data_IF_508056983401
#
_entry.id   IF_508056983401
#
_cell.length_a   1.000
_cell.length_b   1.000
_cell.length_c   1.000
_cell.angle_alpha   90.00
_cell.angle_beta   90.00
_cell.angle_gamma   90.00
#
_symmetry.space_group_name_H-M   'P 1'
#
loop_
_entity.id
_entity.type
_entity.pdbx_description
1 polymer ?
2 polymer ?
3 polymer ?
#
# COMPACT_ATOMS: atom_id res chain seq x y z
N UNK A 1 20.09 12.54 -0.60
CA UNK A 1 20.50 11.85 -1.87
C UNK A 1 19.70 12.25 -3.12
N UNK A 2 19.97 11.49 -4.19
CA UNK A 2 19.36 11.63 -5.49
C UNK A 2 17.85 11.48 -5.38
N UNK A 3 17.13 12.36 -6.04
CA UNK A 3 15.68 12.34 -6.01
C UNK A 3 15.11 11.92 -7.37
N UNK A 4 14.10 11.07 -7.36
CA UNK A 4 13.39 10.62 -8.58
C UNK A 4 11.94 10.98 -8.40
N UNK A 5 11.46 11.91 -9.20
CA UNK A 5 10.08 12.35 -9.09
C UNK A 5 9.22 11.85 -10.24
N UNK A 6 8.16 11.07 -9.97
CA UNK A 6 7.30 10.59 -11.09
C UNK A 6 6.15 11.54 -11.32
N UNK A 7 5.67 11.66 -12.55
CA UNK A 7 4.50 12.47 -12.82
C UNK A 7 3.67 11.76 -13.86
N UNK A 8 2.32 11.74 -13.69
CA UNK A 8 1.66 12.36 -12.54
C UNK A 8 1.70 11.28 -11.49
N UNK A 9 1.35 11.63 -10.24
CA UNK A 9 1.34 10.61 -9.23
C UNK A 9 0.16 9.64 -9.48
N UNK A 10 -0.93 10.14 -10.04
CA UNK A 10 -2.12 9.34 -10.31
C UNK A 10 -2.64 9.73 -11.69
N UNK A 11 -3.27 8.80 -12.40
CA UNK A 11 -3.70 9.11 -13.76
C UNK A 11 -4.87 8.27 -14.09
N UNK A 12 -5.91 8.85 -14.69
CA UNK A 12 -7.08 8.03 -15.07
C UNK A 12 -7.08 7.81 -16.58
N UNK A 13 -7.58 6.66 -17.02
CA UNK A 13 -7.55 6.36 -18.44
C UNK A 13 -8.51 5.26 -18.78
N UNK A 14 -8.70 5.01 -20.07
CA UNK A 14 -9.60 3.95 -20.47
C UNK A 14 -8.86 2.99 -21.39
N UNK A 15 -9.37 1.78 -21.53
CA UNK A 15 -8.79 0.77 -22.39
C UNK A 15 -8.67 1.40 -23.80
N UNK A 16 -7.53 1.23 -24.42
CA UNK A 16 -7.28 1.81 -25.73
C UNK A 16 -6.57 3.13 -25.62
N UNK A 17 -6.51 3.79 -24.48
CA UNK A 17 -5.78 5.06 -24.49
C UNK A 17 -4.25 4.90 -24.61
N UNK A 18 -3.59 6.03 -24.89
CA UNK A 18 -2.16 6.10 -24.95
C UNK A 18 -1.81 6.90 -23.73
N UNK A 19 -0.97 6.38 -22.86
CA UNK A 19 -0.59 7.18 -21.70
C UNK A 19 0.90 7.30 -21.63
N UNK A 20 1.38 8.32 -20.95
CA UNK A 20 2.79 8.41 -20.84
C UNK A 20 3.01 8.90 -19.43
N UNK A 21 3.97 8.26 -18.76
CA UNK A 21 4.32 8.54 -17.39
C UNK A 21 5.74 9.08 -17.47
N UNK A 22 6.07 10.08 -16.68
CA UNK A 22 7.42 10.59 -16.77
C UNK A 22 8.16 10.53 -15.42
N UNK A 23 9.50 10.46 -15.45
CA UNK A 23 10.28 10.35 -14.23
C UNK A 23 11.49 11.26 -14.40
N UNK A 24 11.71 12.15 -13.45
CA UNK A 24 12.78 13.12 -13.51
C UNK A 24 13.74 12.92 -12.35
N UNK A 25 15.04 12.94 -12.64
CA UNK A 25 16.03 12.75 -11.61
C UNK A 25 16.71 14.06 -11.23
N UNK A 26 17.08 14.21 -9.96
CA UNK A 26 17.72 15.44 -9.50
C UNK A 26 19.13 15.67 -10.04
N UNK A 27 19.82 14.60 -10.44
CA UNK A 27 21.17 14.64 -11.02
C UNK A 27 21.09 13.61 -12.16
N UNK A 28 21.93 13.73 -13.17
CA UNK A 28 21.89 12.80 -14.30
C UNK A 28 22.23 11.36 -13.93
N UNK A 29 21.44 10.42 -14.43
CA UNK A 29 21.64 9.00 -14.17
C UNK A 29 21.99 8.25 -15.46
N UNK A 30 22.46 8.99 -16.47
CA UNK A 30 22.81 8.41 -17.76
C UNK A 30 21.62 7.60 -18.26
N UNK A 31 21.82 6.36 -18.72
CA UNK A 31 20.69 5.56 -19.18
C UNK A 31 20.30 4.46 -18.16
N UNK A 32 20.85 4.55 -16.95
CA UNK A 32 20.60 3.51 -15.95
C UNK A 32 19.26 3.70 -15.23
N UNK A 33 18.20 3.37 -15.93
CA UNK A 33 16.88 3.57 -15.41
C UNK A 33 15.97 2.47 -15.87
N UNK A 34 15.14 1.99 -14.96
CA UNK A 34 14.26 0.90 -15.32
C UNK A 34 12.81 1.23 -14.99
N UNK A 35 11.87 0.69 -15.77
CA UNK A 35 10.45 0.87 -15.47
C UNK A 35 9.81 -0.44 -15.10
N UNK A 36 8.88 -0.39 -14.15
CA UNK A 36 8.16 -1.59 -13.70
C UNK A 36 6.68 -1.31 -13.60
N UNK A 37 5.91 -2.38 -13.73
CA UNK A 37 4.47 -2.30 -13.58
C UNK A 37 4.17 -3.24 -12.40
N UNK A 38 3.35 -2.78 -11.47
CA UNK A 38 3.02 -3.67 -10.34
C UNK A 38 1.52 -3.70 -10.17
N UNK A 39 0.97 -4.89 -10.28
CA UNK A 39 -0.45 -5.07 -10.13
C UNK A 39 -0.72 -5.34 -8.66
N UNK A 40 -1.92 -4.98 -8.19
CA UNK A 40 -2.21 -5.24 -6.78
C UNK A 40 -1.91 -6.69 -6.37
N UNK A 41 -1.36 -6.85 -5.16
CA UNK A 41 -1.01 -8.18 -4.66
C UNK A 41 0.16 -8.91 -5.31
N UNK A 42 0.79 -8.32 -6.30
CA UNK A 42 1.91 -8.98 -6.97
C UNK A 42 3.21 -8.18 -6.87
N UNK A 43 4.34 -8.82 -7.19
CA UNK A 43 5.62 -8.11 -7.15
C UNK A 43 5.74 -7.20 -8.39
N UNK A 44 6.64 -6.22 -8.35
CA UNK A 44 6.77 -5.37 -9.53
C UNK A 44 7.27 -6.24 -10.71
N UNK A 45 6.94 -5.91 -11.95
CA UNK A 45 7.44 -6.68 -13.10
C UNK A 45 8.19 -5.71 -13.99
N UNK A 46 9.39 -6.13 -14.39
CA UNK A 46 10.27 -5.34 -15.26
C UNK A 46 9.65 -5.15 -16.66
N UNK A 47 9.55 -3.93 -17.13
CA UNK A 47 9.02 -3.64 -18.47
C UNK A 47 10.16 -3.19 -19.38
N UNK A 48 10.92 -2.20 -18.92
CA UNK A 48 11.98 -1.55 -19.70
C UNK A 48 13.22 -1.41 -18.83
N UNK A 49 14.36 -1.82 -19.37
CA UNK A 49 15.66 -1.71 -18.69
C UNK A 49 16.58 -0.79 -19.48
N UNK A 50 17.55 -0.19 -18.80
CA UNK A 50 18.51 0.68 -19.49
C UNK A 50 17.77 1.76 -20.28
N UNK A 51 16.78 2.42 -19.64
CA UNK A 51 15.95 3.52 -20.22
C UNK A 51 15.08 3.24 -21.42
N UNK A 52 15.54 2.39 -22.33
CA UNK A 52 14.70 2.16 -23.48
C UNK A 52 14.65 0.75 -24.01
N UNK A 53 15.40 -0.20 -23.44
CA UNK A 53 15.39 -1.57 -23.99
C UNK A 53 14.14 -2.33 -23.54
N UNK A 54 13.47 -3.02 -24.46
CA UNK A 54 12.28 -3.73 -24.11
C UNK A 54 12.66 -5.04 -23.48
N UNK A 55 12.18 -5.30 -22.27
CA UNK A 55 12.50 -6.56 -21.61
C UNK A 55 11.84 -7.70 -22.34
N UNK A 56 12.56 -8.84 -22.40
CA UNK A 56 12.07 -10.00 -23.10
C UNK A 56 10.74 -10.54 -22.56
N UNK A 57 9.78 -10.71 -23.47
CA UNK A 57 8.49 -11.23 -23.06
C UNK A 57 7.53 -10.13 -22.68
N UNK A 58 7.99 -8.89 -22.73
CA UNK A 58 7.13 -7.77 -22.40
C UNK A 58 6.46 -7.28 -23.70
N UNK A 59 5.14 -7.08 -23.66
CA UNK A 59 4.43 -6.62 -24.88
C UNK A 59 4.92 -5.32 -25.49
N UNK A 60 4.92 -5.29 -26.82
CA UNK A 60 5.43 -4.15 -27.54
C UNK A 60 4.70 -2.83 -27.35
N UNK A 61 3.50 -2.82 -26.79
CA UNK A 61 2.85 -1.52 -26.56
C UNK A 61 3.62 -0.70 -25.53
N UNK A 62 4.56 -1.30 -24.82
CA UNK A 62 5.31 -0.55 -23.81
C UNK A 62 6.56 0.00 -24.43
N UNK A 63 6.81 1.26 -24.15
CA UNK A 63 7.98 1.88 -24.71
C UNK A 63 8.64 2.84 -23.73
N UNK A 64 9.97 2.85 -23.72
CA UNK A 64 10.63 3.81 -22.85
C UNK A 64 11.66 4.64 -23.60
N UNK A 65 11.76 5.94 -23.31
CA UNK A 65 12.74 6.81 -23.92
C UNK A 65 13.32 7.82 -22.89
N UNK A 66 14.35 8.54 -23.30
CA UNK A 66 15.01 9.52 -22.45
C UNK A 66 16.34 9.02 -21.87
N UNK A 67 17.13 9.96 -21.34
CA UNK A 67 18.43 9.69 -20.70
C UNK A 67 18.80 10.93 -19.85
N UNK A 68 19.81 10.85 -18.97
CA UNK A 68 20.14 12.03 -18.18
C UNK A 68 19.22 12.27 -16.99
N UNK A 69 18.32 13.25 -17.08
CA UNK A 69 17.42 13.55 -16.00
C UNK A 69 15.95 13.41 -16.31
N UNK A 70 15.62 13.09 -17.54
CA UNK A 70 14.20 12.99 -17.86
C UNK A 70 13.85 11.75 -18.67
N UNK A 71 12.93 10.93 -18.17
CA UNK A 71 12.55 9.70 -18.81
C UNK A 71 11.04 9.59 -18.89
N UNK A 72 10.59 8.84 -19.87
CA UNK A 72 9.18 8.62 -20.09
C UNK A 72 8.90 7.18 -20.50
N UNK A 73 7.77 6.68 -20.01
CA UNK A 73 7.27 5.35 -20.32
C UNK A 73 5.96 5.62 -21.06
N UNK A 74 5.74 5.03 -22.21
CA UNK A 74 4.46 5.25 -22.77
C UNK A 74 3.87 3.92 -23.09
N UNK A 75 2.58 3.78 -22.85
CA UNK A 75 1.91 2.55 -23.16
C UNK A 75 1.07 3.08 -24.32
N UNK A 76 1.21 2.49 -25.49
CA UNK A 76 0.51 3.04 -26.66
C UNK A 76 -0.97 2.72 -26.71
N UNK A 77 -1.36 1.49 -26.37
CA UNK A 77 -2.77 1.10 -26.35
C UNK A 77 -3.04 0.38 -25.02
N UNK A 78 -3.51 1.13 -24.01
CA UNK A 78 -3.79 0.55 -22.69
C UNK A 78 -4.70 -0.66 -22.70
N UNK A 79 -4.27 -1.74 -22.06
CA UNK A 79 -5.07 -2.96 -21.96
C UNK A 79 -5.56 -3.08 -20.49
N UNK A 80 -6.61 -3.89 -20.20
CA UNK A 80 -7.10 -3.99 -18.82
C UNK A 80 -6.05 -4.33 -17.76
N UNK A 81 -5.09 -5.18 -18.09
CA UNK A 81 -4.04 -5.52 -17.15
C UNK A 81 -3.10 -4.35 -16.83
N UNK A 82 -3.23 -3.22 -17.54
CA UNK A 82 -2.35 -2.09 -17.30
C UNK A 82 -2.82 -1.13 -16.24
N UNK A 83 -4.00 -1.41 -15.68
CA UNK A 83 -4.55 -0.57 -14.63
C UNK A 83 -3.71 -1.06 -13.48
N UNK A 84 -2.82 -0.20 -13.02
CA UNK A 84 -1.88 -0.68 -12.02
C UNK A 84 -1.06 0.51 -11.61
N UNK A 85 -0.02 0.23 -10.83
CA UNK A 85 0.90 1.28 -10.39
C UNK A 85 2.28 1.04 -11.07
N UNK A 86 2.85 2.11 -11.62
CA UNK A 86 4.11 2.02 -12.32
C UNK A 86 5.20 2.70 -11.53
N UNK A 87 6.40 2.12 -11.56
CA UNK A 87 7.52 2.74 -10.87
C UNK A 87 8.75 2.88 -11.73
N UNK A 88 9.53 3.94 -11.55
CA UNK A 88 10.82 4.00 -12.27
C UNK A 88 11.88 3.77 -11.19
N UNK A 89 13.06 3.27 -11.57
CA UNK A 89 14.19 3.01 -10.67
C UNK A 89 15.51 3.43 -11.33
N UNK A 90 16.30 4.14 -10.59
CA UNK A 90 17.57 4.65 -11.03
C UNK A 90 18.63 3.64 -10.50
N UNK A 91 19.63 3.27 -11.32
CA UNK A 91 20.71 2.36 -10.92
C UNK A 91 22.13 2.88 -11.22
N UNK A 92 22.26 4.19 -11.34
CA UNK A 92 23.53 4.85 -11.61
C UNK A 92 24.31 5.18 -10.33
N UNK A 93 23.56 5.55 -9.29
CA UNK A 93 24.12 5.92 -7.98
C UNK A 93 23.51 5.11 -6.86
N UNK A 94 24.31 4.80 -5.83
CA UNK A 94 23.80 4.09 -4.66
C UNK A 94 23.34 5.20 -3.73
N UNK A 95 22.18 5.02 -3.08
CA UNK A 95 21.32 3.84 -3.20
C UNK A 95 20.54 3.93 -4.52
N UNK A 96 20.16 2.76 -5.04
CA UNK A 96 19.39 2.58 -6.27
C UNK A 96 17.90 2.98 -6.15
N UNK A 97 17.62 4.25 -5.98
CA UNK A 97 16.27 4.82 -5.83
C UNK A 97 15.11 4.45 -6.72
N UNK A 98 13.93 4.47 -6.12
CA UNK A 98 12.70 4.24 -6.83
C UNK A 98 11.91 5.53 -6.81
N UNK A 99 11.13 5.77 -7.85
CA UNK A 99 10.25 6.93 -7.84
C UNK A 99 9.03 6.66 -6.93
N UNK A 100 8.18 7.65 -6.74
CA UNK A 100 7.02 7.51 -5.84
C UNK A 100 5.92 6.69 -6.42
N UNK A 101 6.02 6.36 -7.69
CA UNK A 101 4.93 5.57 -8.28
C UNK A 101 3.82 6.37 -8.95
N UNK A 102 3.19 5.83 -9.99
CA UNK A 102 2.05 6.50 -10.54
C UNK A 102 0.99 5.45 -10.72
N UNK A 103 -0.18 5.71 -10.13
CA UNK A 103 -1.34 4.82 -10.13
C UNK A 103 -2.16 5.07 -11.40
N UNK A 104 -2.48 4.04 -12.15
CA UNK A 104 -3.26 4.27 -13.35
C UNK A 104 -4.56 3.54 -13.06
N UNK A 105 -5.69 4.27 -13.06
CA UNK A 105 -6.97 3.64 -12.76
C UNK A 105 -8.06 3.93 -13.86
N UNK A 106 -9.17 3.21 -13.80
CA UNK A 106 -10.24 3.31 -14.78
C UNK A 106 -10.91 4.70 -14.71
N UNK A 107 -10.90 5.46 -15.79
CA UNK A 107 -11.53 6.77 -15.77
C UNK A 107 -13.05 6.62 -15.77
N UNK A 108 -13.75 7.54 -15.14
CA UNK A 108 -15.22 7.55 -15.11
C UNK A 108 -15.51 8.99 -14.75
N UNK A 109 -16.86 9.29 -14.88
CA UNK A 109 -17.29 10.66 -14.61
C UNK A 109 -17.06 11.02 -13.14
N UNK A 110 -16.65 12.30 -12.89
CA UNK A 110 -16.45 12.77 -11.55
C UNK A 110 -17.70 12.49 -10.72
N UNK A 111 -17.49 11.98 -9.50
CA UNK A 111 -18.58 11.71 -8.59
C UNK A 111 -18.15 12.12 -7.20
N UNK A 112 -18.94 13.01 -6.60
CA UNK A 112 -18.66 13.50 -5.24
C UNK A 112 -19.01 12.39 -4.26
N UNK A 113 -18.35 12.40 -3.11
CA UNK A 113 -18.66 11.34 -2.13
C UNK A 113 -19.95 11.61 -1.36
N UNK A 114 -20.63 10.57 -0.92
CA UNK A 114 -21.80 10.74 -0.06
C UNK A 114 -21.06 10.65 1.29
N UNK A 115 -21.22 11.63 2.15
CA UNK A 115 -20.52 11.63 3.42
C UNK A 115 -21.45 11.35 4.58
N UNK A 116 -20.97 10.57 5.55
CA UNK A 116 -21.72 10.18 6.75
C UNK A 116 -20.77 10.21 7.96
N UNK A 117 -21.28 10.65 9.12
CA UNK A 117 -20.50 10.71 10.33
C UNK A 117 -21.18 9.85 11.38
N UNK A 118 -20.40 9.00 12.05
CA UNK A 118 -20.93 8.09 13.01
C UNK A 118 -20.36 8.39 14.37
N UNK A 119 -21.21 8.60 15.39
CA UNK A 119 -20.71 8.89 16.74
C UNK A 119 -20.28 7.58 17.37
N UNK A 120 -19.51 7.64 18.45
CA UNK A 120 -19.13 6.36 19.04
C UNK A 120 -20.32 5.69 19.75
N UNK A 121 -20.34 4.36 19.72
CA UNK A 121 -21.39 3.62 20.39
C UNK A 121 -21.25 3.72 21.93
N UNK A 122 -22.38 3.69 22.61
CA UNK A 122 -22.39 3.71 24.06
C UNK A 122 -21.65 2.51 24.54
N UNK A 123 -21.68 1.43 23.78
CA UNK A 123 -20.98 0.23 24.18
C UNK A 123 -19.46 0.48 24.21
N UNK A 124 -18.94 1.18 23.19
CA UNK A 124 -17.49 1.45 23.18
C UNK A 124 -17.18 2.39 24.34
N UNK A 125 -17.95 3.47 24.46
CA UNK A 125 -17.73 4.45 25.54
C UNK A 125 -17.54 3.79 26.94
N UNK A 126 -18.33 2.76 27.25
CA UNK A 126 -18.21 2.06 28.53
C UNK A 126 -16.85 1.43 28.71
N UNK A 127 -16.14 1.17 27.61
CA UNK A 127 -14.81 0.58 27.72
C UNK A 127 -13.76 1.67 27.86
N UNK A 128 -14.20 2.93 27.82
CA UNK A 128 -13.27 4.03 27.96
C UNK A 128 -12.68 4.67 26.70
N UNK A 129 -13.03 4.16 25.52
CA UNK A 129 -12.51 4.78 24.31
C UNK A 129 -13.64 5.29 23.43
N UNK A 130 -13.34 6.26 22.58
CA UNK A 130 -14.33 6.82 21.72
C UNK A 130 -13.83 6.90 20.29
N UNK A 131 -14.49 6.17 19.39
CA UNK A 131 -14.13 6.22 17.97
C UNK A 131 -15.16 6.96 17.16
N UNK A 132 -14.74 7.99 16.44
CA UNK A 132 -15.68 8.69 15.62
C UNK A 132 -15.28 8.33 14.21
N UNK A 133 -16.21 7.77 13.43
CA UNK A 133 -15.88 7.41 12.06
C UNK A 133 -16.61 8.24 11.03
N UNK A 134 -15.88 8.53 9.96
CA UNK A 134 -16.43 9.31 8.87
C UNK A 134 -16.34 8.47 7.65
N UNK A 135 -17.42 8.41 6.87
CA UNK A 135 -17.39 7.64 5.65
C UNK A 135 -17.61 8.52 4.43
N UNK A 136 -16.77 8.32 3.41
CA UNK A 136 -16.88 9.00 2.11
C UNK A 136 -17.17 7.83 1.20
N UNK A 137 -18.40 7.76 0.70
CA UNK A 137 -18.84 6.65 -0.13
C UNK A 137 -18.91 6.88 -1.65
N UNK A 138 -18.42 5.92 -2.43
CA UNK A 138 -18.45 5.99 -3.89
C UNK A 138 -18.09 7.34 -4.57
N UNK A 139 -16.83 7.76 -4.49
CA UNK A 139 -16.44 9.02 -5.13
C UNK A 139 -15.39 8.76 -6.21
N UNK A 140 -15.06 9.80 -6.99
CA UNK A 140 -14.05 9.70 -8.07
C UNK A 140 -13.76 11.12 -8.53
N UNK A 141 -12.48 11.47 -8.75
CA UNK A 141 -11.29 10.64 -8.60
C UNK A 141 -10.91 10.28 -7.15
N UNK A 142 -9.89 9.44 -7.01
CA UNK A 142 -9.45 8.97 -5.74
C UNK A 142 -9.04 9.99 -4.67
N UNK A 143 -8.41 11.09 -5.07
CA UNK A 143 -7.96 12.02 -4.08
C UNK A 143 -9.12 12.71 -3.32
N UNK A 144 -9.02 12.69 -2.00
CA UNK A 144 -10.05 13.26 -1.15
C UNK A 144 -9.30 13.68 0.09
N UNK A 145 -9.79 14.70 0.79
CA UNK A 145 -9.16 15.16 1.99
C UNK A 145 -10.22 15.29 3.11
N UNK A 146 -9.92 14.65 4.23
CA UNK A 146 -10.77 14.61 5.38
C UNK A 146 -10.08 15.36 6.49
N UNK A 147 -10.82 16.29 7.09
CA UNK A 147 -10.29 17.07 8.21
C UNK A 147 -11.23 16.99 9.41
N UNK A 148 -10.77 16.47 10.54
CA UNK A 148 -11.60 16.39 11.71
C UNK A 148 -11.50 17.68 12.50
N UNK A 149 -12.65 18.11 13.02
CA UNK A 149 -12.72 19.30 13.86
C UNK A 149 -13.59 18.94 15.09
N UNK A 150 -13.13 19.33 16.26
CA UNK A 150 -13.81 19.11 17.50
C UNK A 150 -14.00 20.50 18.12
N UNK A 151 -15.23 20.93 18.36
CA UNK A 151 -15.46 22.28 18.91
C UNK A 151 -14.55 23.28 18.15
N UNK A 152 -14.52 23.12 16.83
CA UNK A 152 -13.72 23.96 15.95
C UNK A 152 -12.23 23.84 15.99
N UNK A 153 -11.70 22.95 16.82
CA UNK A 153 -10.25 22.79 16.84
C UNK A 153 -9.93 21.78 15.76
N UNK A 154 -8.91 22.10 14.98
CA UNK A 154 -8.44 21.26 13.90
C UNK A 154 -7.75 20.04 14.54
N UNK A 155 -8.14 18.83 14.17
CA UNK A 155 -7.51 17.67 14.79
C UNK A 155 -6.28 17.19 14.02
N UNK A 156 -5.30 16.64 14.72
CA UNK A 156 -4.14 16.15 14.02
C UNK A 156 -3.44 15.04 14.81
N UNK A 157 -3.01 14.01 14.10
CA UNK A 157 -2.30 12.92 14.74
C UNK A 157 -3.16 11.93 15.48
N UNK A 158 -4.47 12.11 15.45
CA UNK A 158 -5.35 11.17 16.18
C UNK A 158 -6.43 10.47 15.31
N UNK A 159 -6.15 10.38 14.01
CA UNK A 159 -7.08 9.73 13.10
C UNK A 159 -6.32 8.85 12.12
N UNK A 160 -7.03 7.89 11.55
CA UNK A 160 -6.41 6.99 10.57
C UNK A 160 -7.45 6.72 9.53
N UNK A 161 -7.02 6.56 8.29
CA UNK A 161 -7.96 6.29 7.21
C UNK A 161 -7.44 5.19 6.28
N UNK A 162 -8.38 4.54 5.62
CA UNK A 162 -8.05 3.54 4.61
C UNK A 162 -9.05 3.72 3.44
N UNK A 163 -8.63 3.32 2.24
CA UNK A 163 -9.41 3.50 1.02
C UNK A 163 -9.61 2.13 0.34
N UNK A 164 -10.80 1.85 -0.16
CA UNK A 164 -11.00 0.59 -0.86
C UNK A 164 -10.30 0.61 -2.23
N UNK A 165 -10.15 -0.53 -2.86
CA UNK A 165 -9.57 -0.57 -4.19
C UNK A 165 -10.72 -0.11 -5.14
N UNK A 166 -10.37 0.38 -6.33
CA UNK A 166 -11.37 0.87 -7.29
C UNK A 166 -12.43 -0.17 -7.49
N UNK A 167 -13.70 0.21 -7.42
CA UNK A 167 -14.76 -0.79 -7.57
C UNK A 167 -14.82 -1.30 -9.03
N UNK A 168 -14.88 -2.61 -9.25
CA UNK A 168 -14.90 -3.15 -10.62
C UNK A 168 -16.17 -2.83 -11.44
N UNK A 169 -17.25 -2.41 -10.80
CA UNK A 169 -18.48 -2.06 -11.54
C UNK A 169 -18.68 -0.53 -11.62
N UNK A 170 -18.49 0.13 -10.49
CA UNK A 170 -18.61 1.59 -10.28
C UNK A 170 -17.48 2.44 -10.80
N UNK A 171 -16.28 1.92 -10.58
CA UNK A 171 -15.02 2.63 -10.86
C UNK A 171 -14.84 3.72 -9.83
N UNK A 172 -15.58 3.66 -8.71
CA UNK A 172 -15.47 4.68 -7.66
C UNK A 172 -14.64 4.12 -6.49
N UNK A 173 -14.28 4.98 -5.55
CA UNK A 173 -13.55 4.56 -4.34
C UNK A 173 -14.39 4.96 -3.15
N UNK A 174 -14.09 4.38 -2.00
CA UNK A 174 -14.75 4.75 -0.76
C UNK A 174 -13.63 4.92 0.28
N UNK A 175 -13.85 5.78 1.26
CA UNK A 175 -12.84 6.04 2.26
C UNK A 175 -13.44 6.10 3.67
N UNK A 176 -12.77 5.44 4.60
CA UNK A 176 -13.18 5.41 5.96
C UNK A 176 -12.14 6.10 6.81
N UNK A 177 -12.55 7.08 7.62
CA UNK A 177 -11.59 7.71 8.53
C UNK A 177 -12.08 7.62 10.00
N UNK A 178 -11.22 7.11 10.89
CA UNK A 178 -11.53 6.98 12.29
C UNK A 178 -10.78 8.01 13.18
N UNK A 179 -11.53 8.83 13.93
CA UNK A 179 -10.96 9.76 14.91
C UNK A 179 -11.06 8.99 16.27
N UNK A 180 -9.94 8.88 16.99
CA UNK A 180 -9.94 8.16 18.24
C UNK A 180 -9.56 9.03 19.45
N UNK A 181 -10.37 9.01 20.51
CA UNK A 181 -10.07 9.83 21.67
C UNK A 181 -10.41 9.03 22.90
N UNK A 182 -9.83 9.38 24.04
CA UNK A 182 -10.25 8.70 25.25
C UNK A 182 -11.72 9.12 25.55
N UNK A 183 -12.41 8.30 26.32
CA UNK A 183 -13.77 8.63 26.68
C UNK A 183 -13.72 9.98 27.36
N UNK A 184 -12.75 10.18 28.26
CA UNK A 184 -12.65 11.46 28.96
C UNK A 184 -12.58 12.66 28.04
N UNK A 185 -11.63 12.68 27.10
CA UNK A 185 -11.51 13.80 26.18
C UNK A 185 -12.78 13.94 25.38
N UNK A 186 -13.32 12.81 24.98
CA UNK A 186 -14.54 12.84 24.20
C UNK A 186 -15.57 13.66 24.93
N UNK A 187 -15.74 13.38 26.20
CA UNK A 187 -16.74 14.04 27.03
C UNK A 187 -16.51 15.52 27.23
N UNK A 188 -15.30 15.97 27.00
CA UNK A 188 -15.02 17.39 27.19
C UNK A 188 -15.38 18.28 26.02
N UNK A 189 -16.06 17.75 25.01
CA UNK A 189 -16.37 18.60 23.84
C UNK A 189 -17.75 18.30 23.30
N UNK A 190 -18.27 19.14 22.42
CA UNK A 190 -19.61 18.87 21.89
C UNK A 190 -19.74 18.65 20.39
N UNK A 191 -19.16 19.55 19.59
CA UNK A 191 -19.30 19.44 18.13
C UNK A 191 -18.19 18.64 17.46
N UNK A 192 -18.54 17.45 16.98
CA UNK A 192 -17.62 16.56 16.28
C UNK A 192 -17.94 16.69 14.82
N UNK A 193 -16.97 17.16 14.02
CA UNK A 193 -17.19 17.39 12.60
C UNK A 193 -16.16 16.74 11.69
N UNK A 194 -16.64 16.24 10.56
CA UNK A 194 -15.83 15.63 9.52
C UNK A 194 -15.96 16.55 8.27
N UNK A 195 -14.90 17.27 7.94
CA UNK A 195 -14.89 18.16 6.79
C UNK A 195 -14.29 17.47 5.57
N UNK A 196 -14.98 17.49 4.45
CA UNK A 196 -14.49 16.76 3.28
C UNK A 196 -14.27 17.61 2.04
N UNK A 197 -13.07 17.52 1.46
CA UNK A 197 -12.77 18.28 0.24
C UNK A 197 -12.58 17.25 -0.87
N UNK A 198 -13.16 17.55 -2.02
CA UNK A 198 -13.07 16.64 -3.15
C UNK A 198 -13.40 17.38 -4.42
N UNK A 199 -12.84 16.91 -5.52
CA UNK A 199 -13.06 17.58 -6.77
C UNK A 199 -14.52 17.71 -7.17
N UNK A 200 -15.34 16.72 -6.85
CA UNK A 200 -16.74 16.78 -7.21
C UNK A 200 -17.61 17.66 -6.31
N UNK A 201 -17.01 18.31 -5.31
CA UNK A 201 -17.80 19.11 -4.42
C UNK A 201 -17.44 20.54 -4.68
N UNK A 202 -18.47 21.34 -5.01
CA UNK A 202 -18.30 22.76 -5.26
C UNK A 202 -17.45 23.39 -4.14
N UNK A 203 -17.77 23.10 -2.89
CA UNK A 203 -16.98 23.61 -1.78
C UNK A 203 -17.04 22.47 -0.78
N UNK A 204 -16.21 22.51 0.26
CA UNK A 204 -16.16 21.48 1.30
C UNK A 204 -17.48 21.19 1.98
N UNK A 205 -17.75 19.92 2.22
CA UNK A 205 -18.97 19.58 2.88
C UNK A 205 -18.61 19.17 4.31
N UNK A 206 -19.42 19.57 5.27
CA UNK A 206 -19.17 19.15 6.62
C UNK A 206 -20.37 18.36 7.19
N UNK A 207 -20.09 17.22 7.82
CA UNK A 207 -21.11 16.41 8.46
C UNK A 207 -20.70 16.41 9.90
N UNK A 208 -21.65 16.67 10.79
CA UNK A 208 -21.36 16.69 12.21
C UNK A 208 -22.53 16.38 13.10
N UNK A 209 -22.21 16.28 14.39
CA UNK A 209 -23.16 16.04 15.44
C UNK A 209 -22.69 16.67 16.75
N UNK A 210 -23.63 16.89 17.66
CA UNK A 210 -23.27 17.42 18.96
C UNK A 210 -23.36 16.25 19.88
N UNK A 211 -22.28 16.01 20.62
CA UNK A 211 -22.24 14.88 21.54
C UNK A 211 -23.33 14.99 22.59
N UNK A 212 -23.88 13.84 22.94
CA UNK A 212 -24.91 13.79 23.96
C UNK A 212 -26.26 14.42 23.60
N UNK A 213 -26.34 15.10 22.48
CA UNK A 213 -27.61 15.69 22.13
C UNK A 213 -28.56 14.51 21.95
N UNK A 214 -29.82 14.40 22.62
CA UNK A 214 -30.77 13.29 22.55
C UNK A 214 -32.20 13.70 22.28
N UNK B 1 15.03 -20.49 -16.66
CA UNK B 1 14.01 -19.75 -15.85
C UNK B 1 14.52 -19.43 -14.42
N UNK B 2 14.50 -18.14 -14.14
CA UNK B 2 14.94 -17.66 -12.86
C UNK B 2 13.77 -17.46 -11.92
N UNK B 3 13.87 -17.98 -10.73
CA UNK B 3 12.80 -17.73 -9.78
C UNK B 3 13.48 -17.43 -8.42
N UNK B 4 12.85 -16.58 -7.62
CA UNK B 4 13.32 -16.26 -6.27
C UNK B 4 12.14 -16.33 -5.36
N UNK B 5 12.41 -16.66 -4.09
CA UNK B 5 11.38 -16.72 -3.06
C UNK B 5 11.92 -16.35 -1.67
N UNK B 6 11.21 -15.44 -1.03
CA UNK B 6 11.56 -14.95 0.29
C UNK B 6 10.97 -15.81 1.41
N UNK B 7 11.71 -15.99 2.51
CA UNK B 7 11.15 -16.70 3.66
C UNK B 7 11.67 -16.04 4.94
N UNK B 8 10.92 -16.18 6.03
CA UNK B 8 11.31 -15.63 7.33
C UNK B 8 10.06 -15.53 8.20
N UNK B 9 10.14 -14.90 9.37
CA UNK B 9 8.98 -14.76 10.25
C UNK B 9 7.95 -13.73 9.78
N UNK B 10 6.64 -14.05 9.84
CA UNK B 10 5.64 -13.07 9.40
C UNK B 10 5.44 -12.00 10.45
N UNK B 11 5.76 -12.35 11.67
CA UNK B 11 5.58 -11.43 12.77
C UNK B 11 6.83 -11.24 13.55
N UNK B 12 7.13 -10.00 13.90
CA UNK B 12 8.30 -9.74 14.70
C UNK B 12 8.01 -8.62 15.66
N UNK B 13 8.60 -8.69 16.84
CA UNK B 13 8.39 -7.65 17.86
C UNK B 13 9.47 -6.57 17.82
N UNK B 14 9.08 -5.34 18.18
CA UNK B 14 9.96 -4.20 18.22
C UNK B 14 11.21 -4.57 19.01
N UNK B 15 12.33 -3.97 18.63
CA UNK B 15 13.70 -4.12 19.11
C UNK B 15 14.29 -5.45 18.65
N UNK B 16 13.45 -6.38 18.19
CA UNK B 16 14.02 -7.64 17.76
C UNK B 16 14.78 -7.59 16.44
N UNK B 17 15.47 -8.69 16.14
CA UNK B 17 16.22 -8.85 14.93
C UNK B 17 15.46 -9.72 13.92
N UNK B 18 15.39 -9.22 12.69
CA UNK B 18 14.70 -9.86 11.60
C UNK B 18 15.69 -10.38 10.59
N UNK B 19 15.60 -11.68 10.31
CA UNK B 19 16.45 -12.37 9.35
C UNK B 19 15.53 -12.89 8.22
N UNK B 20 15.82 -12.44 7.01
CA UNK B 20 15.05 -12.82 5.83
C UNK B 20 15.99 -13.56 4.89
N UNK B 21 15.47 -14.66 4.32
CA UNK B 21 16.21 -15.47 3.40
C UNK B 21 15.59 -15.45 1.97
N UNK B 22 16.45 -15.29 0.98
CA UNK B 22 16.02 -15.31 -0.40
C UNK B 22 16.64 -16.56 -0.96
N UNK B 23 15.83 -17.54 -1.37
CA UNK B 23 16.37 -18.81 -1.96
C UNK B 23 16.03 -18.68 -3.44
N UNK B 24 16.96 -18.97 -4.34
CA UNK B 24 16.67 -18.80 -5.75
C UNK B 24 17.14 -20.01 -6.58
N UNK B 25 16.73 -20.06 -7.85
CA UNK B 25 17.17 -21.13 -8.76
C UNK B 25 17.25 -20.50 -10.17
N UNK B 26 17.97 -21.12 -11.10
CA UNK B 26 18.13 -20.55 -12.43
C UNK B 26 19.41 -19.72 -12.63
N UNK B 27 20.15 -19.43 -11.57
CA UNK B 27 21.39 -18.69 -11.74
C UNK B 27 22.25 -19.00 -10.50
N UNK B 28 23.51 -18.64 -10.55
CA UNK B 28 24.33 -18.91 -9.41
C UNK B 28 24.92 -17.59 -8.95
N UNK B 29 25.14 -17.40 -7.67
CA UNK B 29 25.74 -16.16 -7.24
C UNK B 29 27.23 -16.25 -7.47
N UNK B 30 27.65 -17.20 -8.29
CA UNK B 30 29.03 -17.25 -8.65
C UNK B 30 29.06 -16.86 -10.15
N UNK B 31 27.90 -16.60 -10.76
CA UNK B 31 27.96 -16.23 -12.17
C UNK B 31 28.51 -14.80 -12.26
N UNK B 32 29.16 -14.48 -13.37
CA UNK B 32 29.78 -13.18 -13.54
C UNK B 32 28.87 -11.96 -13.36
N UNK B 33 29.29 -11.06 -12.48
CA UNK B 33 28.60 -9.82 -12.18
C UNK B 33 27.16 -9.87 -11.72
N UNK B 34 26.64 -11.06 -11.41
CA UNK B 34 25.25 -11.12 -10.97
C UNK B 34 25.03 -10.46 -9.59
N UNK B 35 23.83 -9.90 -9.36
CA UNK B 35 23.48 -9.31 -8.08
C UNK B 35 22.12 -9.82 -7.60
N UNK B 36 21.92 -9.72 -6.29
CA UNK B 36 20.65 -10.06 -5.70
C UNK B 36 20.44 -8.86 -4.73
N UNK B 37 19.28 -8.21 -4.78
CA UNK B 37 19.02 -7.05 -3.96
C UNK B 37 17.72 -7.30 -3.19
N UNK B 38 17.42 -6.42 -2.26
CA UNK B 38 16.25 -6.49 -1.42
C UNK B 38 15.56 -5.14 -1.53
N UNK B 39 14.23 -5.16 -1.65
CA UNK B 39 13.43 -3.95 -1.76
C UNK B 39 12.20 -4.16 -0.85
N UNK B 40 11.67 -3.12 -0.22
CA UNK B 40 10.53 -3.36 0.67
C UNK B 40 9.41 -2.43 0.26
N UNK B 41 8.21 -2.72 0.74
CA UNK B 41 7.06 -1.91 0.37
C UNK B 41 6.07 -1.86 1.54
N UNK B 42 6.06 -0.79 2.33
CA UNK B 42 5.11 -0.71 3.46
C UNK B 42 3.68 -0.70 2.85
N UNK B 43 2.67 -1.23 3.57
CA UNK B 43 1.34 -1.22 2.91
C UNK B 43 0.87 0.14 2.39
N UNK B 44 0.40 0.14 1.15
CA UNK B 44 -0.06 1.36 0.52
C UNK B 44 1.05 2.33 0.11
N UNK B 45 2.31 2.03 0.43
CA UNK B 45 3.39 2.95 0.06
C UNK B 45 4.22 2.55 -1.21
N UNK B 46 5.22 3.35 -1.51
CA UNK B 46 6.13 3.18 -2.65
C UNK B 46 7.20 2.13 -2.36
N UNK B 47 7.92 1.70 -3.38
CA UNK B 47 8.99 0.73 -3.20
C UNK B 47 10.16 1.46 -2.58
N UNK B 48 10.89 0.75 -1.72
CA UNK B 48 12.06 1.35 -1.09
C UNK B 48 13.26 0.38 -1.19
N UNK B 49 14.34 0.85 -1.80
CA UNK B 49 15.52 0.03 -2.00
C UNK B 49 16.25 -0.17 -0.68
N UNK B 50 16.70 -1.41 -0.40
CA UNK B 50 17.40 -1.70 0.86
C UNK B 50 18.88 -2.05 0.76
N UNK B 51 19.22 -2.93 -0.17
CA UNK B 51 20.59 -3.38 -0.28
C UNK B 51 20.78 -4.31 -1.47
N UNK B 52 22.04 -4.58 -1.79
CA UNK B 52 22.25 -5.54 -2.88
C UNK B 52 23.60 -6.16 -2.64
N UNK B 53 23.77 -7.38 -3.13
CA UNK B 53 25.07 -8.07 -3.02
C UNK B 53 25.38 -8.71 -4.37
N UNK B 54 26.64 -8.64 -4.78
CA UNK B 54 27.06 -9.24 -6.08
C UNK B 54 27.87 -10.49 -5.87
N UNK B 55 28.00 -11.28 -6.94
CA UNK B 55 28.76 -12.52 -6.87
C UNK B 55 30.26 -12.31 -6.48
N UNK B 56 30.87 -11.16 -6.78
CA UNK B 56 32.25 -10.93 -6.36
C UNK B 56 32.26 -10.46 -4.88
N UNK B 57 31.09 -10.50 -4.24
CA UNK B 57 30.89 -10.16 -2.86
C UNK B 57 30.93 -8.69 -2.41
N UNK B 58 30.78 -7.75 -3.34
CA UNK B 58 30.72 -6.31 -3.03
C UNK B 58 29.29 -6.20 -2.44
N UNK B 59 29.12 -5.36 -1.41
CA UNK B 59 27.82 -5.16 -0.74
C UNK B 59 27.52 -3.67 -0.68
N UNK B 60 26.25 -3.28 -0.80
CA UNK B 60 25.90 -1.87 -0.71
C UNK B 60 24.55 -1.79 0.04
N UNK B 61 24.39 -0.73 0.81
CA UNK B 61 23.21 -0.57 1.63
C UNK B 61 22.62 0.80 1.51
N UNK B 62 21.32 0.84 1.74
CA UNK B 62 20.60 2.08 1.81
C UNK B 62 21.30 2.89 2.94
N UNK B 63 21.64 4.14 2.69
CA UNK B 63 22.30 4.95 3.74
C UNK B 63 21.39 5.16 4.98
N UNK B 64 20.12 5.33 4.76
CA UNK B 64 19.17 5.48 5.86
C UNK B 64 19.06 4.24 6.78
N UNK B 65 19.43 3.06 6.29
CA UNK B 65 19.27 1.85 7.11
C UNK B 65 20.60 1.13 7.35
N UNK B 66 21.66 1.70 6.82
CA UNK B 66 22.96 1.11 6.90
C UNK B 66 23.30 0.46 8.23
N UNK B 67 23.14 1.20 9.32
CA UNK B 67 23.48 0.65 10.63
C UNK B 67 22.68 -0.58 11.07
N UNK B 68 21.48 -0.78 10.51
CA UNK B 68 20.67 -1.93 10.96
C UNK B 68 20.70 -3.13 9.96
N UNK B 69 21.32 -2.95 8.78
CA UNK B 69 21.32 -4.04 7.80
C UNK B 69 22.63 -4.76 7.59
N UNK B 70 22.50 -6.07 7.40
CA UNK B 70 23.65 -6.88 7.03
C UNK B 70 23.17 -7.78 5.88
N UNK B 71 23.87 -7.82 4.75
CA UNK B 71 23.42 -8.71 3.71
C UNK B 71 24.57 -9.68 3.50
N UNK B 72 24.24 -10.94 3.24
CA UNK B 72 25.31 -11.92 3.08
C UNK B 72 24.89 -12.98 2.06
N UNK B 73 25.82 -13.72 1.50
CA UNK B 73 25.35 -14.74 0.59
C UNK B 73 25.85 -16.11 0.93
N UNK B 74 25.13 -17.13 0.50
CA UNK B 74 25.62 -18.49 0.70
C UNK B 74 25.49 -19.13 -0.68
N UNK B 75 26.56 -19.00 -1.43
CA UNK B 75 26.65 -19.41 -2.81
C UNK B 75 26.31 -20.83 -3.06
N UNK B 76 26.80 -21.72 -2.19
CA UNK B 76 26.55 -23.14 -2.35
C UNK B 76 25.11 -23.50 -2.03
N UNK B 77 24.40 -22.70 -1.23
CA UNK B 77 22.98 -23.00 -0.97
C UNK B 77 22.03 -22.17 -1.85
N UNK B 78 22.61 -21.33 -2.73
CA UNK B 78 21.80 -20.43 -3.55
C UNK B 78 20.87 -19.59 -2.70
N UNK B 79 21.43 -18.95 -1.68
CA UNK B 79 20.62 -18.10 -0.84
C UNK B 79 21.34 -16.81 -0.52
N UNK B 80 20.54 -15.78 -0.25
CA UNK B 80 21.05 -14.46 0.14
C UNK B 80 20.23 -14.14 1.35
N UNK B 81 20.92 -13.72 2.40
CA UNK B 81 20.27 -13.41 3.65
C UNK B 81 20.44 -11.92 3.97
N UNK B 82 19.37 -11.32 4.46
CA UNK B 82 19.37 -9.93 4.87
C UNK B 82 18.92 -9.96 6.33
N UNK B 83 19.76 -9.37 7.18
CA UNK B 83 19.49 -9.29 8.61
C UNK B 83 19.26 -7.83 8.98
N UNK B 84 18.10 -7.54 9.55
CA UNK B 84 17.78 -6.19 10.00
C UNK B 84 17.64 -6.21 11.52
N UNK B 85 18.40 -5.37 12.21
CA UNK B 85 18.36 -5.36 13.66
C UNK B 85 17.47 -4.27 14.14
N UNK B 86 17.12 -4.37 15.43
CA UNK B 86 16.34 -3.33 16.09
C UNK B 86 15.13 -2.84 15.27
N UNK B 87 14.28 -3.77 14.89
CA UNK B 87 13.12 -3.32 14.12
C UNK B 87 12.14 -2.57 14.95
N UNK B 88 11.35 -1.75 14.29
CA UNK B 88 10.32 -1.01 14.95
C UNK B 88 9.06 -1.12 14.05
N UNK B 89 7.90 -0.66 14.52
CA UNK B 89 6.67 -0.76 13.69
C UNK B 89 6.76 -0.25 12.26
N UNK B 90 7.49 0.85 12.01
CA UNK B 90 7.62 1.38 10.65
C UNK B 90 8.31 0.41 9.69
N UNK B 91 8.92 -0.65 10.22
CA UNK B 91 9.54 -1.63 9.37
C UNK B 91 8.48 -2.65 8.87
N UNK B 92 7.19 -2.47 9.21
CA UNK B 92 6.25 -3.46 8.69
C UNK B 92 6.12 -3.17 7.20
N UNK B 93 6.29 -4.19 6.38
CA UNK B 93 6.26 -4.01 4.94
C UNK B 93 6.31 -5.37 4.28
N UNK B 94 6.07 -5.38 2.98
CA UNK B 94 6.28 -6.60 2.23
C UNK B 94 7.74 -6.44 1.72
N UNK B 95 8.55 -7.48 1.94
CA UNK B 95 9.97 -7.50 1.57
C UNK B 95 10.18 -8.38 0.35
N UNK B 96 10.81 -7.85 -0.71
CA UNK B 96 11.09 -8.61 -1.93
C UNK B 96 12.60 -8.75 -2.18
N UNK B 97 13.04 -9.89 -2.69
CA UNK B 97 14.44 -9.98 -3.12
C UNK B 97 14.35 -10.02 -4.65
N UNK B 98 15.41 -9.67 -5.34
CA UNK B 98 15.33 -9.61 -6.79
C UNK B 98 16.72 -9.83 -7.42
N UNK B 99 16.69 -10.36 -8.64
CA UNK B 99 17.84 -10.62 -9.43
C UNK B 99 18.22 -9.43 -10.25
N UNK B 100 19.52 -9.24 -10.37
CA UNK B 100 20.10 -8.21 -11.20
C UNK B 100 21.11 -8.90 -12.13
N UNK B 101 20.92 -8.74 -13.42
CA UNK B 101 21.82 -9.34 -14.39
C UNK B 101 23.20 -8.72 -14.32
N UNK B 102 24.20 -9.49 -14.73
CA UNK B 102 25.56 -8.96 -14.83
C UNK B 102 25.77 -8.59 -16.31
N UNK B 103 26.85 -7.93 -16.75
CA UNK B 103 26.99 -7.59 -18.17
C UNK B 103 26.98 -8.80 -19.10
N UNK B 104 26.47 -8.61 -20.30
CA UNK B 104 26.52 -9.71 -21.25
C UNK B 104 27.99 -9.91 -21.64
N UNK B 105 28.38 -11.17 -21.83
CA UNK B 105 29.73 -11.51 -22.24
C UNK B 105 29.74 -12.26 -23.60
N UNK B 106 30.85 -12.14 -24.31
CA UNK B 106 30.98 -12.83 -25.59
C UNK B 106 32.32 -13.48 -25.43
N UNK B 107 32.31 -14.82 -25.49
CA UNK B 107 33.53 -15.62 -25.28
C UNK B 107 34.17 -15.06 -24.00
N UNK B 108 33.35 -14.97 -22.94
CA UNK B 108 33.84 -14.49 -21.67
C UNK B 108 34.50 -13.13 -21.73
N UNK B 109 33.90 -12.23 -22.50
CA UNK B 109 34.40 -10.88 -22.56
C UNK B 109 33.17 -9.99 -22.41
N UNK B 110 33.18 -9.10 -21.41
CA UNK B 110 32.05 -8.20 -21.18
C UNK B 110 31.93 -7.25 -22.37
N UNK B 111 30.75 -7.23 -22.99
CA UNK B 111 30.51 -6.39 -24.17
C UNK B 111 29.28 -5.50 -24.05
N UNK B 112 28.37 -5.82 -23.12
CA UNK B 112 27.18 -4.98 -22.93
C UNK B 112 26.80 -4.79 -21.47
N UNK B 113 26.78 -3.54 -21.01
CA UNK B 113 26.38 -3.31 -19.64
C UNK B 113 24.90 -2.86 -19.51
N UNK B 114 24.24 -2.56 -20.62
CA UNK B 114 22.85 -2.16 -20.55
C UNK B 114 22.00 -3.18 -19.76
N UNK B 115 22.21 -4.50 -19.87
CA UNK B 115 21.34 -5.37 -19.09
C UNK B 115 21.41 -5.27 -17.56
N UNK B 116 22.43 -4.61 -17.01
CA UNK B 116 22.47 -4.50 -15.55
C UNK B 116 21.58 -3.40 -15.08
N UNK B 117 21.04 -2.59 -15.99
CA UNK B 117 20.22 -1.49 -15.51
C UNK B 117 18.72 -1.79 -15.28
N UNK B 118 18.47 -2.67 -14.30
CA UNK B 118 17.11 -3.07 -13.88
C UNK B 118 17.27 -4.23 -12.90
N UNK B 119 16.22 -4.51 -12.12
CA UNK B 119 16.21 -5.72 -11.30
C UNK B 119 15.15 -6.46 -12.15
N UNK B 120 15.59 -7.48 -12.89
CA UNK B 120 14.73 -8.20 -13.88
C UNK B 120 13.77 -9.28 -13.44
N UNK B 121 14.04 -9.95 -12.30
CA UNK B 121 13.14 -10.98 -11.80
C UNK B 121 13.00 -10.80 -10.30
N UNK B 122 11.74 -10.82 -9.86
CA UNK B 122 11.41 -10.60 -8.47
C UNK B 122 10.78 -11.79 -7.77
N UNK B 123 10.91 -11.87 -6.46
CA UNK B 123 10.25 -12.94 -5.73
C UNK B 123 8.84 -12.43 -5.44
N UNK B 124 7.94 -13.33 -5.06
CA UNK B 124 6.55 -12.93 -4.73
C UNK B 124 6.49 -11.89 -3.58
N UNK B 125 7.45 -11.90 -2.66
CA UNK B 125 7.42 -10.95 -1.56
C UNK B 125 6.93 -11.62 -0.29
N UNK B 126 7.47 -11.21 0.84
CA UNK B 126 7.02 -11.78 2.09
C UNK B 126 6.58 -10.64 3.01
N UNK B 127 5.38 -10.78 3.53
CA UNK B 127 4.77 -9.78 4.40
C UNK B 127 5.26 -9.92 5.83
N UNK B 128 5.83 -8.86 6.37
CA UNK B 128 6.32 -8.86 7.74
C UNK B 128 5.64 -7.74 8.56
N UNK B 129 5.10 -8.15 9.70
CA UNK B 129 4.42 -7.21 10.58
C UNK B 129 5.22 -7.03 11.86
N UNK B 130 5.49 -5.79 12.23
CA UNK B 130 6.23 -5.56 13.46
C UNK B 130 5.29 -4.97 14.50
N UNK B 131 5.02 -5.76 15.53
CA UNK B 131 4.13 -5.37 16.61
C UNK B 131 4.46 -6.17 17.87
N UNK B 132 4.32 -5.53 19.03
CA UNK B 132 4.58 -6.23 20.28
C UNK B 132 3.31 -6.94 20.72
N UNK B 133 2.11 -7.03 19.94
CA UNK B 133 0.85 -7.65 20.33
C UNK B 133 0.75 -9.18 20.37
N UNK B 134 0.04 -9.54 21.31
CA UNK B 134 -0.26 -10.97 21.39
C UNK B 134 -1.58 -11.16 20.63
N UNK B 135 -1.84 -12.39 20.22
CA UNK B 135 -3.09 -12.69 19.55
C UNK B 135 -4.27 -12.11 20.38
N UNK B 136 -5.23 -11.49 19.71
CA UNK B 136 -6.37 -10.90 20.40
C UNK B 136 -7.61 -10.68 19.51
N UNK B 137 -8.78 -11.07 20.01
CA UNK B 137 -10.01 -10.90 19.25
C UNK B 137 -10.53 -9.47 19.26
N UNK B 138 -11.26 -9.06 18.19
CA UNK B 138 -11.83 -7.72 18.06
C UNK B 138 -13.05 -7.45 18.94
N UNK B 139 -13.27 -6.17 19.22
CA UNK B 139 -14.46 -5.72 19.91
C UNK B 139 -15.27 -5.25 18.71
N UNK B 140 -16.56 -5.53 18.66
CA UNK B 140 -17.31 -5.07 17.51
C UNK B 140 -18.34 -4.05 17.92
N UNK B 141 -18.29 -2.86 17.32
CA UNK B 141 -19.25 -1.85 17.69
C UNK B 141 -20.09 -1.44 16.53
N UNK B 142 -21.31 -0.95 16.80
CA UNK B 142 -22.22 -0.52 15.70
C UNK B 142 -21.88 0.82 15.15
N UNK B 143 -22.13 1.01 13.87
CA UNK B 143 -21.95 2.30 13.21
C UNK B 143 -23.38 2.57 12.69
N UNK B 144 -24.07 3.50 13.34
CA UNK B 144 -25.46 3.80 12.93
C UNK B 144 -25.66 5.25 12.57
N UNK B 145 -26.50 5.46 11.54
CA UNK B 145 -26.90 6.78 10.97
C UNK B 145 -27.39 7.87 12.00
N UNK B 152 -29.58 8.63 -4.29
CA UNK B 152 -28.80 9.68 -3.63
C UNK B 152 -29.09 9.77 -2.13
N UNK B 153 -30.37 9.51 -1.80
CA UNK B 153 -30.95 9.50 -0.44
C UNK B 153 -30.71 8.10 0.14
N UNK B 154 -29.42 7.76 0.14
CA UNK B 154 -28.93 6.50 0.62
C UNK B 154 -28.65 6.71 2.11
N UNK B 155 -28.74 5.64 2.87
CA UNK B 155 -28.46 5.69 4.31
C UNK B 155 -27.25 4.74 4.50
N UNK B 156 -26.44 4.97 5.54
CA UNK B 156 -25.28 4.11 5.75
C UNK B 156 -25.19 3.55 7.15
N UNK B 157 -24.70 2.34 7.25
CA UNK B 157 -24.48 1.81 8.60
C UNK B 157 -23.33 0.82 8.52
N UNK B 158 -22.86 0.37 9.65
CA UNK B 158 -21.76 -0.58 9.59
C UNK B 158 -21.36 -1.11 10.94
N UNK B 159 -20.16 -1.69 10.95
CA UNK B 159 -19.57 -2.25 12.15
C UNK B 159 -18.08 -1.84 12.16
N UNK B 160 -17.58 -1.54 13.34
CA UNK B 160 -16.22 -1.09 13.58
C UNK B 160 -15.64 -2.25 14.30
N UNK B 161 -14.70 -2.91 13.63
CA UNK B 161 -14.05 -4.10 14.16
C UNK B 161 -12.75 -3.62 14.78
N UNK B 162 -12.78 -3.40 16.08
CA UNK B 162 -11.65 -2.80 16.78
C UNK B 162 -10.72 -3.59 17.67
N UNK B 163 -9.42 -3.28 17.59
CA UNK B 163 -8.41 -3.87 18.45
C UNK B 163 -8.17 -5.36 18.38
N UNK B 164 -7.81 -5.86 17.21
CA UNK B 164 -7.57 -7.26 17.11
C UNK B 164 -6.16 -7.48 16.54
N UNK B 165 -5.66 -8.71 16.69
CA UNK B 165 -4.35 -9.08 16.18
C UNK B 165 -4.23 -10.60 16.14
N UNK B 166 -3.60 -11.14 15.07
CA UNK B 166 -3.04 -10.40 13.93
C UNK B 166 -4.11 -10.38 12.84
N UNK B 167 -3.72 -9.97 11.63
CA UNK B 167 -4.65 -10.05 10.48
C UNK B 167 -4.76 -11.56 10.19
N UNK B 168 -5.82 -12.00 9.51
CA UNK B 168 -6.91 -11.18 8.98
C UNK B 168 -8.16 -11.39 9.77
N UNK B 169 -9.19 -10.65 9.39
CA UNK B 169 -10.49 -10.87 9.96
C UNK B 169 -11.47 -10.93 8.74
N UNK B 170 -12.58 -11.68 8.85
CA UNK B 170 -13.53 -11.68 7.75
C UNK B 170 -14.85 -11.07 8.21
N UNK B 171 -15.48 -10.30 7.35
CA UNK B 171 -16.73 -9.68 7.66
C UNK B 171 -17.69 -9.89 6.51
N UNK B 172 -18.94 -10.27 6.80
CA UNK B 172 -19.92 -10.38 5.77
C UNK B 172 -21.18 -9.71 6.38
N UNK B 173 -22.21 -9.47 5.56
CA UNK B 173 -23.46 -8.89 6.01
C UNK B 173 -24.59 -9.93 5.76
N UNK B 174 -25.52 -10.02 6.71
CA UNK B 174 -26.65 -10.95 6.67
C UNK B 174 -26.22 -12.31 6.20
N UNK B 175 -25.28 -12.89 6.95
CA UNK B 175 -24.76 -14.22 6.68
C UNK B 175 -24.34 -14.46 5.25
N UNK B 176 -24.00 -13.39 4.54
CA UNK B 176 -23.57 -13.53 3.15
C UNK B 176 -24.59 -13.12 2.12
N UNK B 177 -25.82 -12.81 2.52
CA UNK B 177 -26.87 -12.43 1.59
C UNK B 177 -26.85 -10.97 1.19
N UNK B 178 -26.18 -10.14 1.98
CA UNK B 178 -26.11 -8.74 1.65
C UNK B 178 -24.72 -8.50 1.08
N UNK B 179 -24.69 -8.08 -0.19
CA UNK B 179 -23.44 -7.78 -0.88
C UNK B 179 -23.46 -6.42 -1.59
N UNK B 180 -24.59 -6.04 -2.16
CA UNK B 180 -24.56 -4.79 -2.88
C UNK B 180 -24.46 -3.62 -1.90
N UNK B 181 -23.56 -2.68 -2.18
CA UNK B 181 -23.39 -1.52 -1.32
C UNK B 181 -22.49 -1.80 -0.11
N UNK B 182 -21.87 -2.97 -0.06
CA UNK B 182 -21.01 -3.28 1.06
C UNK B 182 -19.55 -2.84 0.77
N UNK B 183 -18.93 -2.18 1.72
CA UNK B 183 -17.52 -1.80 1.59
C UNK B 183 -16.82 -2.17 2.88
N UNK B 184 -15.90 -3.12 2.79
CA UNK B 184 -15.13 -3.52 3.94
C UNK B 184 -13.72 -2.93 3.68
N UNK B 185 -13.32 -1.95 4.47
CA UNK B 185 -12.03 -1.31 4.30
C UNK B 185 -10.84 -2.08 4.80
N UNK B 186 -9.65 -1.80 4.23
CA UNK B 186 -8.45 -2.51 4.71
C UNK B 186 -8.21 -1.96 6.12
N UNK B 187 -7.76 -2.83 6.99
CA UNK B 187 -7.46 -2.51 8.39
C UNK B 187 -6.24 -1.59 8.46
N UNK B 188 -6.18 -0.80 9.52
CA UNK B 188 -5.04 0.07 9.78
C UNK B 188 -4.41 -0.53 11.04
N UNK B 189 -3.09 -0.45 11.14
CA UNK B 189 -2.35 -0.96 12.28
C UNK B 189 -2.23 0.26 13.16
N UNK B 190 -2.89 0.25 14.33
CA UNK B 190 -2.85 1.37 15.24
C UNK B 190 -1.52 1.48 15.98
N UNK B 191 -1.25 2.63 16.55
CA UNK B 191 0.01 2.79 17.26
C UNK B 191 0.09 1.82 18.41
N UNK B 192 -1.07 1.32 18.88
CA UNK B 192 -1.06 0.35 19.95
C UNK B 192 -0.52 -1.01 19.48
N UNK B 193 -0.49 -1.25 18.17
CA UNK B 193 -0.01 -2.56 17.65
C UNK B 193 -1.16 -3.53 17.33
N UNK B 194 -2.37 -3.01 17.41
CA UNK B 194 -3.57 -3.79 17.13
C UNK B 194 -4.22 -3.23 15.89
N UNK B 195 -4.90 -4.06 15.14
CA UNK B 195 -5.52 -3.57 13.94
C UNK B 195 -6.94 -3.05 14.22
N UNK B 196 -7.48 -2.32 13.25
CA UNK B 196 -8.84 -1.86 13.37
C UNK B 196 -9.36 -1.62 11.98
N UNK B 197 -10.62 -1.99 11.76
CA UNK B 197 -11.25 -1.81 10.47
C UNK B 197 -12.75 -1.54 10.56
N UNK B 198 -13.26 -0.92 9.52
CA UNK B 198 -14.69 -0.68 9.49
C UNK B 198 -15.20 -1.43 8.28
N UNK B 199 -16.48 -1.78 8.31
CA UNK B 199 -17.17 -2.43 7.21
C UNK B 199 -18.50 -1.70 7.18
N UNK B 200 -18.87 -1.09 6.06
CA UNK B 200 -20.12 -0.38 6.06
C UNK B 200 -20.99 -0.89 4.90
N UNK B 201 -22.25 -0.47 4.89
CA UNK B 201 -23.14 -0.81 3.82
C UNK B 201 -24.14 0.32 3.61
N UNK B 202 -24.38 0.65 2.37
CA UNK B 202 -25.30 1.72 1.96
C UNK B 202 -26.57 1.06 1.39
N UNK B 203 -27.73 1.58 1.81
CA UNK B 203 -29.00 1.03 1.34
C UNK B 203 -29.99 2.16 1.09
N UNK B 204 -31.07 1.88 0.31
CA UNK B 204 -32.07 2.94 0.04
C UNK B 204 -32.61 3.37 1.40
N UNK B 205 -32.65 4.68 1.62
CA UNK B 205 -33.09 5.19 2.93
C UNK B 205 -34.43 4.65 3.44
N UNK B 206 -35.00 3.74 2.66
CA UNK B 206 -36.27 3.13 3.02
C UNK B 206 -36.05 1.73 3.64
N UNK B 207 -35.04 1.00 3.14
CA UNK B 207 -34.82 -0.35 3.62
C UNK B 207 -34.68 -0.44 5.13
N UNK B 208 -34.27 0.66 5.74
CA UNK B 208 -34.12 0.70 7.18
C UNK B 208 -35.36 0.18 7.93
N UNK B 211 -36.38 -4.22 6.37
CA UNK B 211 -35.13 -5.03 6.30
C UNK B 211 -34.11 -4.95 7.50
N UNK B 212 -33.52 -6.07 7.94
CA UNK B 212 -32.53 -5.98 9.07
C UNK B 212 -31.07 -6.16 8.60
N UNK B 213 -30.14 -5.58 9.36
CA UNK B 213 -28.71 -5.62 9.00
C UNK B 213 -27.81 -6.14 10.10
N UNK B 214 -27.15 -7.26 9.84
CA UNK B 214 -26.29 -7.80 10.84
C UNK B 214 -24.90 -8.11 10.24
N UNK B 215 -23.82 -7.63 10.87
CA UNK B 215 -22.48 -7.93 10.32
C UNK B 215 -22.01 -9.18 10.99
N UNK B 216 -21.41 -10.11 10.23
CA UNK B 216 -20.88 -11.36 10.79
C UNK B 216 -19.37 -11.20 10.72
N UNK B 217 -18.75 -11.14 11.89
CA UNK B 217 -17.30 -10.91 12.02
C UNK B 217 -16.62 -12.16 12.50
N UNK B 218 -15.50 -12.50 11.91
CA UNK B 218 -14.82 -13.72 12.34
C UNK B 218 -13.30 -13.53 12.32
N UNK B 219 -12.66 -13.65 13.48
CA UNK B 219 -11.21 -13.52 13.56
C UNK B 219 -10.67 -14.93 13.90
N UNK B 220 -10.33 -15.72 12.88
CA UNK B 220 -9.86 -17.10 13.10
C UNK B 220 -8.76 -17.22 14.13
N UNK B 221 -7.71 -16.40 14.03
CA UNK B 221 -6.59 -16.44 14.95
C UNK B 221 -6.94 -16.58 16.42
N UNK B 222 -7.97 -15.86 16.87
CA UNK B 222 -8.38 -15.90 18.29
C UNK B 222 -9.68 -16.67 18.57
N UNK B 223 -10.23 -17.33 17.56
CA UNK B 223 -11.48 -18.07 17.71
C UNK B 223 -12.51 -17.10 18.23
N UNK B 224 -12.77 -16.03 17.49
CA UNK B 224 -13.76 -15.04 17.92
C UNK B 224 -14.78 -14.78 16.82
N UNK B 225 -15.99 -15.31 16.96
CA UNK B 225 -17.04 -15.01 15.95
C UNK B 225 -18.06 -14.12 16.65
N UNK B 226 -18.56 -13.14 15.92
CA UNK B 226 -19.51 -12.22 16.50
C UNK B 226 -20.51 -11.86 15.41
N UNK B 227 -21.80 -11.79 15.76
CA UNK B 227 -22.79 -11.33 14.79
C UNK B 227 -23.34 -10.12 15.53
N UNK B 228 -23.36 -8.97 14.86
CA UNK B 228 -23.87 -7.75 15.49
C UNK B 228 -24.91 -7.12 14.61
N UNK B 229 -26.14 -7.08 15.09
CA UNK B 229 -27.24 -6.50 14.35
C UNK B 229 -27.15 -5.00 14.63
N UNK B 230 -27.25 -4.21 13.59
CA UNK B 230 -27.11 -2.78 13.69
C UNK B 230 -28.41 -2.10 13.25
N UNK B 231 -28.93 -1.19 14.03
CA UNK B 231 -30.12 -0.51 13.54
C UNK B 231 -30.07 0.98 13.79
N UNK B 232 -31.01 1.73 13.20
CA UNK B 232 -31.10 3.18 13.36
C UNK B 232 -31.48 3.69 14.76
N UNK B 233 -30.60 3.44 15.74
CA UNK B 233 -30.77 3.83 17.18
C UNK B 233 -32.16 4.33 17.66
N UNK B 234 -32.19 5.36 18.51
CA UNK B 234 -33.45 5.94 19.03
C UNK B 234 -34.49 4.92 19.56
N UNK B 235 -34.03 3.85 20.29
CA UNK B 235 -34.84 2.71 20.89
C UNK B 235 -35.48 1.69 19.89
N UNK C 1 27.17 7.13 -4.16
CA UNK C 1 28.23 7.19 -5.20
C UNK C 1 27.78 6.56 -6.51
N UNK C 2 28.74 6.27 -7.38
CA UNK C 2 28.47 5.64 -8.65
C UNK C 2 28.14 4.18 -8.36
N UNK C 3 27.44 3.56 -9.30
CA UNK C 3 27.02 2.15 -9.23
C UNK C 3 28.21 1.22 -9.46
N UNK C 4 27.94 -0.07 -9.59
CA UNK C 4 29.02 -1.03 -9.80
C UNK C 4 29.47 -1.09 -11.26
N UNK C 5 28.66 -0.58 -12.18
CA UNK C 5 29.05 -0.57 -13.58
C UNK C 5 28.73 0.82 -14.07
N UNK C 6 28.79 1.76 -13.14
CA UNK C 6 28.50 3.17 -13.36
C UNK C 6 29.12 3.89 -14.57
N UNK C 7 30.33 4.45 -14.42
CA UNK C 7 30.96 5.17 -15.52
C UNK C 7 31.42 4.36 -16.74
#
# INVERSE_FOLDING_TARGET
>A
ALQLTQSPSSLSASVGDRITITCRASQGVTSALAWYRQKPGSPPQLLIYDASSLESGVPSRFSGSGSGTEFTLTISTLRPEDFATYYCQQLHFYPHTFGGGTRVDVRRTVAAPSVFIFPPSDEQLKSGTASVVCLLNNFYPREAKVQWKVDNALQSGNSQESVTEQDSKDSTYSLSSTLTLSKADYEKHKVYECEVTHQGLSSPVTKSFNRGEC
>B
RITLKESGPPLVKPTQTLTLTCSFSGFSLSDFGVGVGWIRQPPGKALEWLAIIYSDDDKRYSPSLNTRLTITKDTSKNQVVLVMTRVSPVDTATYFCAHRRGPTTLFGVPIARGPVNAMDVWGQGITVTISSTSTKGPSVFPLAPSSKSTAGAAAALGCLVKDYFPEPVTVSWNSGALTSGVHTFPAVLQSSGLYSLSSVVTVPSSSLGTQTYTCNVNHKPSNTKVDKRVEPKSC
>C
ELDKHAS
#
